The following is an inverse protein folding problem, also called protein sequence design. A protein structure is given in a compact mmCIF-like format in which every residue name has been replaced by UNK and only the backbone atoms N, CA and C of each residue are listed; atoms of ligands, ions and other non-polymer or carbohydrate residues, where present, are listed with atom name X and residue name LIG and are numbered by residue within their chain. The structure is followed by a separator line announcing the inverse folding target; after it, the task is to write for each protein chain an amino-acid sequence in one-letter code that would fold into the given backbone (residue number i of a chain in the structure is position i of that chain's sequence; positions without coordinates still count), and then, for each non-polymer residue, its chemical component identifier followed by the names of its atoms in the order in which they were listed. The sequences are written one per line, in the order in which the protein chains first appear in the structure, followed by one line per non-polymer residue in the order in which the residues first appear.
data_IF_435569039286
#
_entry.id   IF_435569039286
#
_cell.length_a   1.000
_cell.length_b   1.000
_cell.length_c   1.000
_cell.angle_alpha   90.00
_cell.angle_beta   90.00
_cell.angle_gamma   90.00
#
_symmetry.space_group_name_H-M   'P 1'
#
loop_
_entity.id
_entity.type
_entity.pdbx_description
1 polymer ?
#
# COMPACT_ATOMS: atom_id res chain seq x y z
N UNK A 1 21.41 -27.74 -68.26
CA UNK A 1 20.55 -28.56 -67.44
C UNK A 1 20.59 -27.75 -66.07
N UNK A 2 19.39 -27.12 -65.63
CA UNK A 2 19.59 -26.14 -64.34
C UNK A 2 18.60 -27.35 -63.43
N UNK A 3 19.05 -27.50 -61.95
CA UNK A 3 18.24 -27.98 -60.98
C UNK A 3 18.70 -27.23 -59.69
N UNK A 4 17.27 -26.33 -59.65
CA UNK A 4 17.00 -25.88 -58.71
C UNK A 4 16.30 -26.44 -57.34
N UNK A 5 17.07 -26.56 -56.43
CA UNK A 5 16.96 -27.18 -54.86
C UNK A 5 16.42 -26.38 -54.17
N UNK A 6 14.56 -26.40 -53.74
CA UNK A 6 13.85 -25.38 -53.44
C UNK A 6 13.94 -26.16 -51.89
N UNK A 7 14.52 -25.30 -50.83
CA UNK A 7 14.50 -25.51 -49.22
C UNK A 7 13.29 -25.09 -48.21
N UNK A 8 12.92 -26.02 -48.10
CA UNK A 8 11.39 -25.92 -47.49
C UNK A 8 11.43 -24.60 -45.94
N UNK A 9 10.24 -24.24 -45.47
CA UNK A 9 10.92 -23.35 -44.53
C UNK A 9 10.61 -24.29 -42.93
N UNK A 10 11.54 -24.03 -42.32
CA UNK A 10 11.34 -24.68 -40.85
C UNK A 10 10.60 -24.17 -40.28
N UNK A 11 9.39 -25.00 -39.34
CA UNK A 11 8.51 -24.70 -38.53
C UNK A 11 9.54 -24.33 -36.97
N UNK A 12 9.07 -22.82 -36.75
CA UNK A 12 9.40 -22.71 -35.24
C UNK A 12 8.09 -23.16 -34.04
N UNK A 13 8.35 -23.50 -33.36
CA UNK A 13 7.71 -24.42 -32.30
C UNK A 13 6.84 -22.88 -31.47
N UNK A 14 5.87 -22.52 -31.07
CA UNK A 14 5.44 -21.70 -30.59
C UNK A 14 5.77 -21.11 -29.26
N UNK A 15 6.29 -19.97 -28.79
CA UNK A 15 7.00 -19.71 -27.46
C UNK A 15 6.34 -19.92 -26.39
N UNK A 16 6.58 -20.59 -25.41
CA UNK A 16 5.77 -20.92 -24.19
C UNK A 16 5.27 -20.16 -23.55
N UNK A 17 3.87 -19.66 -23.36
CA UNK A 17 3.43 -18.48 -22.58
C UNK A 17 4.06 -18.33 -21.06
N UNK A 18 4.49 -17.44 -20.42
CA UNK A 18 5.28 -16.89 -19.41
C UNK A 18 4.24 -18.06 -18.20
N UNK A 19 5.18 -18.26 -17.25
CA UNK A 19 4.34 -18.82 -15.85
C UNK A 19 3.63 -18.17 -15.35
N UNK A 20 2.20 -18.49 -14.69
CA UNK A 20 1.76 -17.72 -13.85
C UNK A 20 2.40 -17.03 -12.76
N UNK A 21 2.10 -15.83 -11.87
CA UNK A 21 2.51 -15.33 -11.28
C UNK A 21 2.07 -16.27 -9.58
N UNK A 22 3.55 -16.39 -8.86
CA UNK A 22 3.21 -17.88 -8.10
C UNK A 22 2.18 -17.17 -7.18
N UNK A 23 1.49 -18.33 -6.44
CA UNK A 23 -0.01 -18.12 -5.74
C UNK A 23 0.82 -16.87 -4.62
N UNK A 24 -0.34 -16.28 -3.66
CA UNK A 24 0.25 -15.33 -2.85
C UNK A 24 0.49 -16.03 -1.45
N UNK A 25 1.58 -15.51 -1.32
CA UNK A 25 2.38 -16.06 0.12
C UNK A 25 1.19 -15.82 1.19
N UNK A 26 0.79 -16.60 2.18
CA UNK A 26 -0.31 -16.47 2.95
C UNK A 26 0.26 -14.99 4.03
N UNK A 27 -0.67 -14.41 3.62
CA UNK A 27 -0.65 -12.48 4.20
C UNK A 27 -1.15 -12.94 5.90
N UNK A 28 -0.04 -12.45 6.34
CA UNK A 28 -0.20 -12.30 7.74
C UNK A 28 -1.27 -11.62 8.02
N UNK A 29 -1.98 -12.38 9.09
CA UNK A 29 -3.22 -11.91 9.53
C UNK A 29 -3.14 -10.83 10.66
N UNK A 30 -4.42 -9.37 10.94
CA UNK A 30 -4.34 -8.43 11.75
C UNK A 30 -4.02 -8.90 13.10
N UNK A 31 -4.21 -10.30 13.38
CA UNK A 31 -4.22 -11.03 15.08
C UNK A 31 -2.52 -10.60 15.01
N UNK A 32 -2.07 -10.28 13.90
CA UNK A 32 -0.36 -10.83 14.27
C UNK A 32 -0.23 -9.19 15.58
N UNK A 33 -1.24 -7.93 14.92
CA UNK A 33 -0.90 -6.81 16.02
C UNK A 33 -1.53 -7.21 16.85
N UNK A 34 -1.17 -8.03 18.14
CA UNK A 34 -1.76 -8.22 19.44
C UNK A 34 -2.40 -6.95 20.45
N UNK A 35 -1.57 -5.71 19.81
CA UNK A 35 -2.14 -4.72 20.89
C UNK A 35 -3.24 -3.58 19.81
N UNK A 36 -3.88 -4.04 21.24
CA UNK A 36 -5.75 -3.13 20.66
C UNK A 36 -5.20 -1.46 20.24
N UNK A 37 -4.12 -1.03 21.09
CA UNK A 37 -3.86 0.45 20.74
C UNK A 37 -3.32 1.07 19.11
N UNK A 38 -3.49 -0.31 18.48
CA UNK A 38 -2.50 0.21 16.92
C UNK A 38 -3.63 -0.30 16.28
N UNK A 39 -4.87 0.06 16.13
CA UNK A 39 -6.02 -0.62 15.58
C UNK A 39 -5.18 -1.58 14.29
N UNK A 40 -4.98 -2.10 13.74
CA UNK A 40 -4.66 -2.21 12.95
C UNK A 40 -5.33 -3.23 12.15
N UNK A 41 -5.25 -2.57 10.75
CA UNK A 41 -6.55 -3.40 9.63
C UNK A 41 -5.81 -4.00 8.47
N UNK A 42 -5.96 -5.28 7.98
CA UNK A 42 -5.51 -5.96 6.48
C UNK A 42 -6.44 -4.94 5.81
N UNK A 43 -5.03 -4.73 4.49
CA UNK A 43 -5.79 -4.23 3.33
C UNK A 43 -6.51 -2.70 3.22
N UNK A 44 -5.68 -1.79 3.79
CA UNK A 44 -5.47 -0.22 3.78
C UNK A 44 -4.11 0.25 4.06
N UNK A 45 -4.51 1.14 3.30
CA UNK A 45 -3.35 2.25 3.28
C UNK A 45 -3.46 3.72 3.81
N UNK A 46 -3.60 3.77 4.93
CA UNK A 46 -3.72 5.31 5.44
C UNK A 46 -3.11 6.02 4.96
N UNK A 47 -3.20 7.62 4.20
CA UNK A 47 -2.42 8.46 3.84
C UNK A 47 -1.42 9.38 4.83
N UNK A 48 -2.32 9.57 6.28
CA UNK A 48 -2.01 10.52 7.07
C UNK A 48 -1.60 11.99 6.09
N UNK A 49 -1.24 12.75 6.99
CA UNK A 49 -0.66 14.00 6.19
C UNK A 49 1.16 14.39 6.30
N UNK A 50 1.82 13.65 6.93
CA UNK A 50 3.28 13.65 6.88
C UNK A 50 3.69 12.40 7.07
N UNK A 51 4.81 12.20 6.70
CA UNK A 51 5.65 10.82 6.42
C UNK A 51 6.89 11.26 7.81
N UNK A 52 7.08 11.64 8.70
CA UNK A 52 7.97 11.96 10.04
C UNK A 52 9.18 10.53 9.91
N UNK A 53 8.62 9.08 8.86
CA UNK A 53 9.68 8.45 9.34
C UNK A 53 8.82 7.55 7.77
N UNK A 54 10.38 7.52 6.86
CA UNK A 54 10.28 7.20 5.46
C UNK A 54 10.46 5.46 5.20
N UNK A 55 9.42 5.17 4.87
CA UNK A 55 9.92 3.37 4.50
C UNK A 55 10.92 3.73 3.59
N UNK A 56 10.98 4.35 2.29
CA UNK A 56 11.53 4.08 1.01
C UNK A 56 13.05 4.11 1.47
N UNK A 57 13.71 3.75 0.36
CA UNK A 57 15.63 4.06 0.41
C UNK A 57 16.20 2.78 0.41
N UNK A 58 17.76 2.95 0.62
CA UNK A 58 18.18 1.60 0.71
C UNK A 58 19.03 2.68 2.40
N UNK A 59 19.11 1.44 3.40
CA UNK A 59 17.99 0.60 3.65
C UNK A 59 16.45 0.81 3.51
N UNK A 60 16.46 1.80 3.77
CA UNK A 60 14.67 2.37 4.38
C UNK A 60 14.41 2.03 5.45
N UNK A 61 13.09 2.54 6.13
CA UNK A 61 12.46 2.04 7.57
C UNK A 61 12.34 0.26 7.33
N UNK A 62 12.80 -0.71 7.43
CA UNK A 62 12.07 -1.71 7.17
C UNK A 62 12.14 -2.46 8.29
N UNK A 63 11.08 -3.42 8.58
CA UNK A 63 10.82 -4.02 10.01
C UNK A 63 10.58 -5.36 9.47
N UNK A 64 10.37 -6.33 10.70
CA UNK A 64 10.08 -7.70 10.25
C UNK A 64 8.76 -8.16 9.89
N UNK A 65 7.88 -6.97 10.21
CA UNK A 65 6.13 -7.39 10.34
C UNK A 65 5.68 -5.92 10.69
N UNK A 66 4.07 -5.76 10.93
CA UNK A 66 3.36 -5.31 11.18
C UNK A 66 3.11 -4.71 12.54
N UNK A 67 3.60 -5.83 13.59
CA UNK A 67 3.43 -5.32 14.43
C UNK A 67 4.60 -4.44 15.35
N UNK A 68 5.87 -4.84 14.89
CA UNK A 68 6.91 -4.44 14.87
C UNK A 68 6.92 -2.45 14.49
N UNK A 69 5.97 -2.58 13.50
CA UNK A 69 6.02 -1.27 12.74
C UNK A 69 5.06 -0.43 13.93
N UNK A 70 3.85 -0.92 14.05
CA UNK A 70 3.62 -0.85 15.54
C UNK A 70 3.79 -0.43 16.56
N UNK A 71 4.69 -0.75 17.06
CA UNK A 71 5.88 -0.28 18.33
C UNK A 71 6.63 0.63 17.71
N UNK A 72 7.45 0.85 16.39
CA UNK A 72 7.77 1.89 15.97
C UNK A 72 7.64 2.84 16.00
N UNK A 73 6.00 3.17 15.49
CA UNK A 73 4.73 4.23 15.81
C UNK A 73 4.68 4.25 16.99
N UNK A 74 4.23 3.79 18.02
CA UNK A 74 4.55 4.27 19.49
C UNK A 74 5.54 4.69 20.12
N UNK A 75 6.62 4.11 20.06
CA UNK A 75 8.19 4.46 20.38
C UNK A 75 8.46 5.37 20.00
N UNK A 76 7.89 6.23 18.27
CA UNK A 76 8.38 7.58 17.60
C UNK A 76 7.51 8.43 18.51
N UNK A 77 6.07 8.05 19.03
CA UNK A 77 4.73 8.88 19.18
C UNK A 77 5.49 9.41 20.46
N UNK A 78 6.12 8.08 21.86
CA UNK A 78 6.54 8.83 22.97
C UNK A 78 7.65 9.54 23.50
N UNK A 79 8.56 9.81 22.45
CA UNK A 79 9.71 10.21 22.38
C UNK A 79 9.73 11.64 21.39
N UNK A 80 9.20 11.69 20.00
CA UNK A 80 8.90 12.11 19.51
C UNK A 80 7.57 13.43 19.49
N UNK A 81 6.75 12.59 20.18
CA UNK A 81 5.42 13.91 20.61
C UNK A 81 5.76 14.79 21.47
N UNK A 82 6.78 14.76 21.56
CA UNK A 82 6.79 15.76 23.19
C UNK A 82 7.03 17.40 22.09
N UNK A 83 7.23 18.16 23.39
CA UNK A 83 7.99 19.44 23.20
C UNK A 83 9.20 19.09 23.26
N UNK A 84 10.03 19.93 22.90
CA UNK A 84 11.72 19.90 22.78
C UNK A 84 11.73 18.22 22.71
N UNK A 85 11.68 17.75 21.52
CA UNK A 85 11.68 16.27 21.52
C UNK A 85 12.91 16.40 20.27
N UNK A 86 13.18 17.41 19.87
CA UNK A 86 14.32 17.71 18.87
C UNK A 86 15.55 16.46 18.75
N UNK A 87 15.99 15.61 18.05
CA UNK A 87 17.63 15.52 18.30
C UNK A 87 17.54 13.77 18.97
N UNK A 88 16.08 13.54 19.73
CA UNK A 88 16.19 12.64 20.87
C UNK A 88 15.96 11.57 20.01
N UNK A 89 16.97 10.50 20.53
CA UNK A 89 16.89 9.26 19.81
C UNK A 89 15.79 8.45 20.43
N UNK A 90 14.99 8.08 19.26
CA UNK A 90 13.34 6.73 19.66
C UNK A 90 13.61 5.99 18.97
N UNK A 91 14.08 5.53 18.18
CA UNK A 91 14.71 3.69 17.97
C UNK A 91 15.75 3.31 17.80
N UNK A 92 16.25 2.24 19.07
CA UNK A 92 17.99 1.83 19.39
C UNK A 92 18.19 1.00 18.42
N UNK A 93 17.71 0.29 17.61
CA UNK A 93 17.75 -1.07 17.37
C UNK A 93 18.60 -0.97 16.05
N UNK A 94 19.40 -0.33 15.87
CA UNK A 94 19.98 0.10 14.90
C UNK A 94 19.70 0.22 12.74
N UNK A 95 19.62 1.49 12.42
CA UNK A 95 20.35 2.53 13.17
C UNK A 95 19.73 3.47 14.07
N UNK A 96 20.39 3.87 14.54
CA UNK A 96 19.95 5.11 15.87
C UNK A 96 19.26 6.09 15.12
N UNK A 97 17.27 6.24 15.03
CA UNK A 97 16.73 7.08 14.74
C UNK A 97 16.47 8.42 15.70
N UNK A 98 16.52 9.40 15.22
CA UNK A 98 16.29 10.28 16.02
C UNK A 98 15.26 11.17 15.87
N UNK A 99 14.05 12.06 16.15
CA UNK A 99 13.35 13.44 15.76
C UNK A 99 14.07 13.96 15.13
N UNK A 100 13.68 14.57 13.96
CA UNK A 100 14.51 15.39 13.16
C UNK A 100 13.05 16.67 13.11
N UNK A 101 12.48 16.82 14.42
CA UNK A 101 11.61 18.11 14.46
C UNK A 101 10.44 17.64 13.99
N UNK A 102 10.19 16.63 13.54
CA UNK A 102 8.83 15.60 13.46
C UNK A 102 8.08 15.68 14.03
N UNK A 103 6.91 15.57 14.16
CA UNK A 103 5.74 15.41 15.33
C UNK A 103 5.39 13.76 15.23
N UNK A 104 5.35 13.63 16.54
CA UNK A 104 4.84 12.25 16.71
C UNK A 104 4.09 11.40 16.03
N UNK A 105 4.16 10.08 15.79
CA UNK A 105 3.56 8.96 14.91
C UNK A 105 2.33 9.10 15.33
N UNK A 106 1.23 8.75 14.86
CA UNK A 106 0.33 8.28 15.30
C UNK A 106 -0.95 7.12 13.76
N UNK A 107 0.04 7.33 13.03
CA UNK A 107 -0.85 6.61 12.03
C UNK A 107 0.34 5.88 11.42
N UNK A 108 0.46 4.64 11.04
CA UNK A 108 1.37 3.75 10.22
C UNK A 108 0.69 2.77 9.41
N UNK A 109 1.90 2.41 8.19
CA UNK A 109 1.45 1.74 7.00
C UNK A 109 2.81 0.40 6.97
N UNK A 110 2.15 -0.72 6.99
CA UNK A 110 3.33 -1.86 6.56
C UNK A 110 3.18 -2.41 4.92
N UNK A 111 4.37 -3.00 4.55
CA UNK A 111 4.36 -3.68 3.13
C UNK A 111 4.58 -5.19 3.56
N UNK A 112 3.61 -6.19 3.68
CA UNK A 112 4.07 -7.57 4.11
C UNK A 112 4.06 -8.48 2.89
N UNK A 113 4.16 -7.86 1.50
CA UNK A 113 4.78 -8.38 0.16
C UNK A 113 5.63 -8.19 -0.03
N UNK A 114 6.60 -9.24 -0.97
CA UNK A 114 7.74 -8.56 -2.37
C UNK A 114 7.85 -7.55 -2.50
N UNK A 115 6.51 -7.33 -2.89
CA UNK A 115 6.26 -5.80 -3.37
C UNK A 115 4.66 -5.16 -3.46
N UNK A 116 4.35 -4.11 -2.13
CA UNK A 116 3.37 -3.43 -2.12
C UNK A 116 2.84 -2.42 -3.45
N UNK A 117 1.45 -2.85 -4.05
CA UNK A 117 0.95 -1.81 -4.99
C UNK A 117 0.84 -0.38 -4.52
N UNK A 118 1.09 0.73 -5.26
CA UNK A 118 0.54 1.99 -4.31
C UNK A 118 0.20 2.55 -6.11
N UNK A 119 -0.51 4.08 -5.70
CA UNK A 119 -0.94 4.83 -6.98
C UNK A 119 0.36 5.83 -6.95
N UNK A 120 1.55 5.61 -6.96
CA UNK A 120 2.68 6.10 -7.05
C UNK A 120 3.93 6.12 -7.97
N UNK A 121 5.13 6.91 -7.67
CA UNK A 121 6.46 6.33 -8.43
C UNK A 121 7.44 5.57 -8.09
N UNK A 122 7.10 4.76 -6.88
CA UNK A 122 7.73 4.04 -5.87
C UNK A 122 7.63 2.42 -6.21
N UNK A 123 8.44 1.69 -6.05
CA UNK A 123 8.92 0.72 -5.54
C UNK A 123 9.02 0.01 -4.37
N UNK A 124 7.66 -0.35 -3.69
CA UNK A 124 7.30 -0.12 -2.33
C UNK A 124 7.67 -2.54 -2.20
N UNK A 125 8.41 -2.47 -1.54
CA UNK A 125 9.38 -3.40 -1.02
C UNK A 125 8.84 -4.25 0.53
N UNK A 126 8.88 -5.28 0.81
CA UNK A 126 8.87 -6.09 2.03
C UNK A 126 9.41 -5.73 2.92
N UNK A 127 8.72 -5.19 3.52
CA UNK A 127 9.07 -5.32 5.15
C UNK A 127 8.79 -3.10 5.60
N UNK A 128 8.67 -2.42 4.48
CA UNK A 128 8.47 -0.70 4.31
C UNK A 128 7.32 -0.57 5.37
N UNK A 129 8.22 0.11 6.15
CA UNK A 129 7.15 0.64 7.69
C UNK A 129 7.33 2.25 7.26
N UNK A 130 6.20 2.66 7.13
CA UNK A 130 5.98 4.17 7.20
C UNK A 130 5.24 4.70 8.40
N UNK A 131 5.97 5.22 8.88
CA UNK A 131 5.54 6.33 10.05
C UNK A 131 4.58 7.97 9.93
N UNK A 132 3.92 7.46 10.16
CA UNK A 132 2.85 8.49 9.21
C UNK A 132 1.76 9.98 10.70
N UNK A 133 1.87 10.68 10.27
CA UNK A 133 1.37 11.79 11.12
C UNK A 133 -0.30 12.35 10.41
N UNK A 134 -0.97 12.35 11.05
CA UNK A 134 -2.41 13.11 11.29
C UNK A 134 -2.55 13.91 12.41
N UNK A 135 -3.14 15.37 11.83
CA UNK A 135 -2.88 15.99 13.11
C UNK A 135 -4.37 16.43 14.44
N UNK A 136 -5.37 16.04 13.01
CA UNK A 136 -6.77 16.26 13.45
C UNK A 136 -7.63 14.76 13.68
N UNK A 137 -8.35 15.07 14.36
CA UNK A 137 -9.56 13.67 14.07
C UNK A 137 -8.84 12.24 14.11
N UNK A 138 -7.69 12.04 14.88
CA UNK A 138 -6.79 10.47 14.60
C UNK A 138 -7.71 9.33 14.02
N UNK A 139 -9.10 9.22 15.07
CA UNK A 139 -10.13 8.06 14.62
C UNK A 139 -10.52 8.17 13.67
N UNK A 140 -10.23 9.28 12.73
CA UNK A 140 -10.87 9.28 11.48
C UNK A 140 -10.02 9.30 10.34
N UNK A 141 -8.78 8.09 10.35
CA UNK A 141 -7.63 8.33 9.25
C UNK A 141 -8.37 8.83 7.65
N UNK A 142 -7.66 9.35 7.29
CA UNK A 142 -7.60 9.82 5.69
C UNK A 142 -6.92 8.17 5.06
N UNK A 143 -7.98 7.85 4.43
CA UNK A 143 -7.81 6.69 3.48
C UNK A 143 -8.77 6.90 2.23
N UNK A 144 -7.69 6.88 1.20
CA UNK A 144 -7.92 6.68 -0.13
C UNK A 144 -8.75 5.83 -0.81
N UNK A 145 -8.75 4.64 -0.12
CA UNK A 145 -10.15 3.50 -0.26
C UNK A 145 -11.34 3.51 0.33
N UNK A 146 -11.44 4.78 0.86
CA UNK A 146 -12.53 5.32 1.78
C UNK A 146 -13.48 3.60 2.57
N UNK A 147 -12.34 2.63 3.24
CA UNK A 147 -12.79 2.07 4.06
C UNK A 147 -13.27 0.57 3.42
N UNK A 148 -12.66 0.69 1.85
CA UNK A 148 -12.51 -0.31 0.98
C UNK A 148 -11.46 -1.84 1.37
N UNK A 149 -11.29 -2.58 1.15
CA UNK A 149 -10.31 -3.32 1.10
C UNK A 149 -9.62 -4.25 -0.01
N UNK A 150 -10.36 -3.18 -1.21
CA UNK A 150 -10.52 -4.13 -2.57
C UNK A 150 -10.72 -2.41 -3.80
N UNK A 151 -9.25 -2.78 -4.48
CA UNK A 151 -10.05 -1.64 -5.31
C UNK A 151 -11.05 -1.88 -6.86
N UNK A 152 -11.51 -1.22 -6.54
CA UNK A 152 -13.01 -1.26 -7.71
C UNK A 152 -12.77 -2.15 -9.01
N UNK A 153 -13.69 -3.30 -9.20
CA UNK A 153 -13.27 -3.93 -10.33
C UNK A 153 -12.95 -3.29 -11.99
N UNK A 154 -14.16 -2.09 -12.06
CA UNK A 154 -14.12 -1.04 -13.33
C UNK A 154 -12.50 -0.56 -13.49
N UNK A 155 -11.62 -0.57 -12.36
CA UNK A 155 -10.69 0.03 -12.11
C UNK A 155 -9.48 -0.60 -12.41
N UNK A 156 -9.84 -1.95 -11.83
CA UNK A 156 -8.82 -3.19 -11.87
C UNK A 156 -8.62 -3.68 -14.04
N UNK A 157 -9.37 -3.09 -14.35
CA UNK A 157 -10.09 -3.69 -15.76
C UNK A 157 -9.88 -2.52 -16.87
N UNK A 158 -9.25 -1.14 -16.29
CA UNK A 158 -9.08 -0.34 -17.26
C UNK A 158 -7.50 -0.62 -18.13
N UNK A 159 -7.64 0.31 -19.05
CA UNK A 159 -5.81 0.58 -19.49
C UNK A 159 -5.30 1.24 -18.53
N UNK A 160 -3.79 1.05 -18.15
CA UNK A 160 -3.31 1.25 -17.44
C UNK A 160 -3.01 3.22 -17.52
N UNK A 161 -3.16 3.85 -19.05
CA UNK A 161 -2.88 4.76 -19.25
C UNK A 161 -4.30 5.83 -18.44
N UNK A 162 -5.24 5.14 -17.75
CA UNK A 162 -6.10 5.67 -17.18
C UNK A 162 -6.30 5.49 -16.04
N UNK A 163 -5.19 5.26 -15.07
CA UNK A 163 -5.05 4.64 -13.66
C UNK A 163 -4.64 5.51 -13.17
N UNK A 164 -4.81 6.27 -12.17
CA UNK A 164 -4.15 7.44 -11.52
C UNK A 164 -2.92 7.46 -11.15
N UNK A 165 -2.39 8.43 -11.78
CA UNK A 165 -0.90 8.33 -11.77
C UNK A 165 -0.06 7.58 -12.90
N UNK A 166 -0.87 7.30 -13.70
CA UNK A 166 -0.60 6.09 -14.96
C UNK A 166 0.43 5.32 -14.41
N UNK A 167 0.67 4.65 -13.47
CA UNK A 167 2.08 4.16 -12.71
C UNK A 167 2.82 3.04 -14.11
N UNK A 168 4.28 3.15 -13.74
CA UNK A 168 5.20 2.54 -14.79
C UNK A 168 5.01 1.41 -14.74
N UNK A 169 5.31 0.29 -16.03
CA UNK A 169 5.43 -1.00 -15.96
C UNK A 169 6.86 -1.38 -15.44
N UNK A 170 7.80 -0.28 -15.33
CA UNK A 170 9.01 -0.60 -14.49
C UNK A 170 8.82 -0.39 -12.86
N UNK A 171 7.67 0.79 -12.62
CA UNK A 171 7.38 0.39 -11.29
C UNK A 171 6.76 -0.53 -10.37
N UNK A 172 5.90 -1.12 -11.67
CA UNK A 172 4.43 -2.07 -11.27
C UNK A 172 4.15 -2.78 -12.62
N UNK A 173 4.63 -4.38 -12.60
CA UNK A 173 4.69 -4.57 -14.04
C UNK A 173 3.28 -5.57 -14.41
N UNK A 174 2.54 -5.56 -13.43
CA UNK A 174 1.40 -6.42 -13.40
C UNK A 174 -0.08 -5.75 -13.01
N UNK A 175 -1.39 -5.96 -13.33
CA UNK A 175 -2.49 -5.08 -12.92
C UNK A 175 -2.42 -4.32 -11.46
N UNK A 176 -3.80 -3.76 -11.43
CA UNK A 176 -4.03 -3.08 -10.26
C UNK A 176 -4.26 -4.92 -9.70
N UNK A 177 -4.07 -4.95 -8.77
CA UNK A 177 -4.61 -5.67 -7.08
C UNK A 177 -5.39 -6.00 -7.05
N UNK A 178 -6.18 -7.09 -6.84
CA UNK A 178 -7.36 -6.74 -6.04
C UNK A 178 -7.72 -6.15 -4.67
N UNK A 179 -6.87 -6.58 -3.87
CA UNK A 179 -7.08 -6.20 -2.70
C UNK A 179 -5.71 -5.24 -2.00
N UNK A 180 -6.09 -4.07 -1.69
CA UNK A 180 -4.84 -3.29 -1.09
C UNK A 180 -3.85 -3.93 -0.11
N UNK A 181 -2.79 -4.00 -1.25
CA UNK A 181 -1.60 -4.96 -0.40
C UNK A 181 -0.85 -4.45 0.66
N UNK A 182 -1.53 -3.31 1.70
CA UNK A 182 -0.89 -3.17 2.39
C UNK A 182 -1.61 -3.14 3.92
N UNK A 183 -0.74 -3.01 5.31
CA UNK A 183 -1.72 -3.15 6.55
C UNK A 183 -1.02 -1.81 6.84
N UNK A 184 -2.29 -1.18 7.65
CA UNK A 184 -2.20 -0.34 7.99
C UNK A 184 -2.78 0.00 9.75
N UNK A 185 -2.49 0.88 10.41
CA UNK A 185 -3.13 0.84 11.78
C UNK A 185 -3.00 2.63 12.35
N UNK A 186 -3.81 2.63 13.20
CA UNK A 186 -3.89 4.47 13.95
C UNK A 186 -3.80 3.83 15.42
N UNK A 187 -2.90 4.42 16.44
CA UNK A 187 -2.30 5.09 17.65
C UNK A 187 -3.48 5.51 18.22
N UNK A 188 -4.67 4.92 18.95
CA UNK A 188 -5.68 5.41 19.58
C UNK A 188 -5.85 4.29 20.71
N UNK A 189 -7.12 4.91 21.50
CA UNK A 189 -7.26 4.47 23.16
C UNK A 189 -7.81 2.92 22.43
N UNK A 190 -7.46 1.64 23.36
CA UNK A 190 -7.87 0.57 23.00
C UNK A 190 -9.43 0.48 22.67
N UNK A 191 -10.59 1.62 22.98
CA UNK A 191 -11.72 1.13 22.65
C UNK A 191 -12.01 1.90 21.54
N UNK A 192 -11.08 2.69 21.52
CA UNK A 192 -11.24 3.97 20.23
C UNK A 192 -12.05 2.61 19.07
N UNK A 193 -12.97 3.82 18.82
CA UNK A 193 -13.54 3.38 16.83
C UNK A 193 -12.96 4.16 16.14
N UNK A 194 -12.54 3.41 15.15
CA UNK A 194 -11.46 3.86 13.77
C UNK A 194 -12.60 3.89 12.83
N UNK A 195 -12.58 4.79 11.89
CA UNK A 195 -13.75 5.01 11.42
C UNK A 195 -13.20 5.89 10.05
N UNK A 196 -12.49 5.54 8.63
CA UNK A 196 -11.53 6.17 7.34
C UNK A 196 -12.51 7.66 7.20
N UNK A 197 -11.73 8.18 7.15
CA UNK A 197 -12.59 9.36 6.06
C UNK A 197 -11.66 9.73 4.96
N UNK A 198 -12.70 10.35 4.22
CA UNK A 198 -11.83 10.87 2.75
C UNK A 198 -10.19 11.12 2.53
N UNK A 199 -9.97 10.75 1.77
CA UNK A 199 -8.67 11.43 1.71
C UNK A 199 -8.46 12.36 0.89
N UNK A 200 -7.80 13.75 1.70
CA UNK A 200 -7.11 15.04 0.35
C UNK A 200 -7.27 14.97 -0.86
N UNK A 201 -6.53 14.43 -1.31
CA UNK A 201 -6.72 14.05 -3.03
C UNK A 201 -7.88 13.58 -3.61
N UNK A 202 -8.16 12.81 -2.58
CA UNK A 202 -9.46 12.40 -3.79
C UNK A 202 -9.27 11.51 -4.79
N UNK A 203 -8.40 11.02 -5.58
CA UNK A 203 -7.96 10.47 -6.42
C UNK A 203 -9.08 9.51 -6.63
N UNK A 204 -9.55 8.49 -6.27
CA UNK A 204 -10.89 7.23 -6.31
C UNK A 204 -11.96 8.51 -7.00
N UNK A 205 -12.29 9.54 -6.25
CA UNK A 205 -13.62 9.74 -6.37
C UNK A 205 -13.46 10.10 -8.09
N UNK A 206 -11.98 10.94 -8.26
CA UNK A 206 -12.26 11.44 -9.34
C UNK A 206 -11.99 10.41 -10.74
N UNK A 207 -11.50 9.63 -10.39
CA UNK A 207 -11.40 8.42 -11.16
C UNK A 207 -12.66 7.71 -11.54
N UNK A 208 -13.48 7.52 -10.29
CA UNK A 208 -14.90 6.90 -10.43
C UNK A 208 -15.93 7.80 -11.64
N UNK A 209 -15.57 9.23 -11.67
CA UNK A 209 -16.36 10.54 -12.03
C UNK A 209 -16.21 10.51 -13.50
N UNK A 210 -14.83 10.11 -13.59
CA UNK A 210 -13.98 10.76 -15.00
C UNK A 210 -14.18 9.50 -16.05
N UNK A 211 -14.14 8.22 -15.36
CA UNK A 211 -14.22 6.86 -15.57
C UNK A 211 -15.12 6.28 -15.82
N UNK A 212 -16.03 6.20 -14.90
CA UNK A 212 -17.28 4.92 -14.25
C UNK A 212 -18.18 4.83 -15.45
N UNK A 213 -18.60 6.25 -16.06
CA UNK A 213 -19.50 5.94 -17.19
C UNK A 213 -19.16 4.86 -18.49
N UNK A 214 -17.96 4.53 -18.38
CA UNK A 214 -16.94 3.89 -19.63
C UNK A 214 -16.73 2.58 -19.05
N UNK A 215 -15.95 1.87 -18.20
CA UNK A 215 -16.21 0.99 -17.55
C UNK A 215 -16.63 0.69 -16.70
N UNK A 216 -18.05 1.31 -15.50
CA UNK A 216 -18.29 0.70 -14.33
C UNK A 216 -18.09 1.90 -13.29
N UNK A 217 -19.50 1.42 -12.20
CA UNK A 217 -19.32 2.53 -11.32
C UNK A 217 -18.52 1.76 -10.36
N UNK A 218 -17.70 2.88 -9.53
CA UNK A 218 -16.56 2.56 -8.78
C UNK A 218 -17.55 1.46 -7.16
N UNK A 219 -18.59 1.99 -7.10
CA UNK A 219 -19.71 2.05 -5.82
C UNK A 219 -20.76 0.98 -6.33
N UNK A 220 -20.64 0.42 -7.24
CA UNK A 220 -21.85 -0.92 -7.72
C UNK A 220 -21.96 -2.01 -6.84
N UNK A 221 -22.74 -2.72 -6.44
CA UNK A 221 -22.48 -4.24 -5.86
C UNK A 221 -21.71 -5.46 -6.98
N UNK A 222 -20.94 -5.73 -5.94
CA UNK A 222 -19.89 -6.71 -6.95
C UNK A 222 -20.87 -7.88 -7.44
N UNK A 223 -21.08 -7.47 -8.78
CA UNK A 223 -21.57 -8.41 -9.58
C UNK A 223 -21.07 -9.81 -8.99
N UNK A 224 -22.01 -11.03 -8.39
CA UNK A 224 -21.40 -11.76 -7.61
C UNK A 224 -22.66 -11.99 -6.77
N UNK A 225 -23.75 -11.99 -6.76
CA UNK A 225 -24.38 -13.07 -6.15
C UNK A 225 -26.05 -13.30 -7.43
N UNK A 226 -25.57 -14.31 -8.42
CA UNK A 226 -26.08 -15.26 -9.17
C UNK A 226 -27.08 -15.95 -8.00
N UNK A 227 -28.61 -15.89 -7.75
CA UNK A 227 -29.62 -16.78 -7.33
C UNK A 227 -29.47 -17.87 -8.55
#
# INVERSE_FOLDING_TARGET
DAATGEAAPGHQPPAASPPPPPPAARAPAPASVADQTCHARLHTDYMGERAPVWGLGKPGFHLADAAECCAACQAHAAVCGKPDSKNKAWWPARPELRCQNNPGCNLWVFCPEEQCFAFDIHVHTKGECWLKQQANNITRPKDPHEGRTTFPEPMRSSPRETWPWAVDKKIWAGGIPEQVPWISGVLAPADAIIVSAPADDRWRQRWCDKHGAKYGACDGPARGTVE
#
